data_IF_934019523265
#
_entry.id   IF_934019523265
#
_cell.length_a   1.000
_cell.length_b   1.000
_cell.length_c   1.000
_cell.angle_alpha   90.00
_cell.angle_beta   90.00
_cell.angle_gamma   90.00
#
_symmetry.space_group_name_H-M   'P 1'
#
loop_
_entity.id
_entity.type
_entity.pdbx_description
1 polymer ?
#
# COMPACT_ATOMS: atom_id res chain seq x y z
N UNK A 1 17.91 8.78 -1.85
CA UNK A 1 17.28 9.81 -3.02
C UNK A 1 16.29 9.10 -3.08
N UNK A 2 14.85 9.57 -3.23
CA UNK A 2 13.72 8.55 -3.25
C UNK A 2 13.62 8.48 -4.44
N UNK A 3 12.72 7.06 -5.07
CA UNK A 3 12.97 6.40 -6.09
C UNK A 3 11.92 4.97 -6.49
N UNK A 4 11.04 5.58 -7.53
CA UNK A 4 9.90 4.06 -7.87
C UNK A 4 11.12 3.11 -8.73
N UNK A 5 11.06 1.41 -8.58
CA UNK A 5 11.49 0.99 -8.90
C UNK A 5 10.02 -0.13 -9.59
N UNK A 6 10.22 -0.38 -11.03
CA UNK A 6 9.31 -0.78 -11.26
C UNK A 6 9.74 -2.40 -12.24
N UNK A 7 8.67 -3.62 -12.62
CA UNK A 7 8.83 -4.89 -12.97
C UNK A 7 7.66 -4.99 -14.01
N UNK A 8 7.85 -5.35 -15.35
CA UNK A 8 7.13 -5.64 -16.10
C UNK A 8 6.82 -7.17 -15.83
N UNK A 9 5.35 -7.29 -16.67
CA UNK A 9 5.15 -8.76 -16.67
C UNK A 9 5.86 -9.73 -17.36
N UNK A 10 6.30 -8.66 -18.34
CA UNK A 10 7.29 -9.49 -19.43
C UNK A 10 9.17 -9.86 -19.03
N UNK A 11 9.07 -9.35 -17.89
CA UNK A 11 10.38 -8.93 -17.15
C UNK A 11 11.48 -8.00 -17.40
N UNK A 12 10.83 -6.69 -18.04
CA UNK A 12 11.45 -5.50 -18.03
C UNK A 12 11.64 -4.72 -16.76
N UNK A 13 12.31 -4.25 -17.06
CA UNK A 13 12.45 -3.54 -15.32
C UNK A 13 13.56 -2.53 -15.21
N UNK A 14 13.30 -1.09 -14.41
CA UNK A 14 13.69 0.23 -14.57
C UNK A 14 13.19 0.79 -13.23
N UNK A 15 14.15 1.93 -12.70
CA UNK A 15 13.55 3.07 -11.56
C UNK A 15 13.60 4.76 -12.32
N UNK A 16 12.97 5.42 -11.58
CA UNK A 16 12.46 6.74 -11.61
C UNK A 16 12.95 6.97 -10.36
N UNK A 17 14.52 8.55 -9.97
CA UNK A 17 14.65 8.88 -9.17
C UNK A 17 13.86 10.22 -9.09
N UNK A 18 13.29 10.09 -7.59
CA UNK A 18 12.21 11.28 -7.71
C UNK A 18 12.29 12.95 -6.87
N UNK A 19 13.13 13.47 -7.97
CA UNK A 19 13.74 14.72 -7.86
C UNK A 19 12.32 15.83 -8.27
N UNK A 20 11.28 15.86 -8.43
CA UNK A 20 10.97 17.13 -7.80
C UNK A 20 9.64 16.46 -7.47
N UNK A 21 8.47 17.71 -6.96
CA UNK A 21 7.53 17.56 -6.08
C UNK A 21 6.25 16.93 -6.77
N UNK A 22 6.05 16.74 -8.25
CA UNK A 22 5.29 16.28 -9.06
C UNK A 22 5.81 15.53 -9.92
N UNK A 23 5.80 14.21 -10.25
CA UNK A 23 6.21 13.28 -11.61
C UNK A 23 4.53 12.86 -11.92
N UNK A 24 5.20 12.34 -13.47
CA UNK A 24 3.63 12.02 -13.85
C UNK A 24 4.18 10.35 -13.92
N UNK A 25 3.27 9.01 -14.11
CA UNK A 25 3.62 8.10 -14.18
C UNK A 25 2.53 7.48 -15.58
N UNK A 26 2.89 6.75 -16.44
CA UNK A 26 2.25 6.58 -17.50
C UNK A 26 2.95 5.32 -18.58
N UNK A 27 2.28 4.75 -19.92
CA UNK A 27 2.84 4.51 -20.70
C UNK A 27 3.21 5.36 -21.84
N UNK A 28 2.91 6.84 -22.04
CA UNK A 28 3.36 7.61 -22.81
C UNK A 28 4.55 8.40 -22.64
N UNK A 29 5.61 8.73 -23.64
CA UNK A 29 6.67 9.11 -23.53
C UNK A 29 6.40 10.52 -23.16
N UNK A 30 5.31 11.60 -23.06
CA UNK A 30 5.77 12.62 -21.95
C UNK A 30 5.53 12.40 -20.59
N UNK A 31 5.50 11.38 -20.10
CA UNK A 31 5.66 10.98 -18.57
C UNK A 31 7.20 10.97 -17.74
N UNK A 32 7.13 11.47 -16.78
CA UNK A 32 8.91 11.16 -15.98
C UNK A 32 8.89 9.76 -16.07
N UNK A 33 7.95 8.71 -15.26
CA UNK A 33 8.23 7.38 -15.55
C UNK A 33 7.56 6.80 -16.61
N UNK A 34 7.80 6.54 -17.64
CA UNK A 34 7.43 5.59 -18.44
C UNK A 34 7.77 4.46 -18.67
N UNK A 35 6.39 3.74 -18.64
CA UNK A 35 6.27 2.51 -18.33
C UNK A 35 5.44 1.54 -20.05
N UNK A 36 7.08 1.01 -20.19
CA UNK A 36 6.03 0.51 -21.98
C UNK A 36 5.34 -0.80 -21.38
N UNK A 37 4.15 -0.97 -20.81
CA UNK A 37 3.17 -2.18 -21.05
C UNK A 37 1.83 -1.76 -21.11
N UNK A 38 1.31 -2.61 -21.98
CA UNK A 38 -0.23 -2.12 -22.50
C UNK A 38 -1.34 -1.90 -21.01
N UNK A 39 -1.18 -2.64 -19.90
CA UNK A 39 -1.95 -2.57 -18.42
C UNK A 39 -1.86 -1.01 -17.95
N UNK A 40 -1.09 -0.12 -18.78
CA UNK A 40 -0.93 0.95 -18.30
C UNK A 40 -1.14 1.99 -18.92
N UNK A 41 -2.43 3.05 -18.46
CA UNK A 41 -3.22 3.81 -19.57
C UNK A 41 -2.19 4.35 -19.60
N UNK A 42 -2.17 5.90 -20.72
CA UNK A 42 -1.23 6.97 -21.06
C UNK A 42 -0.71 7.88 -20.36
N UNK A 43 -1.86 7.91 -19.27
CA UNK A 43 -1.35 8.81 -18.21
C UNK A 43 -1.87 8.40 -16.94
N UNK A 44 -1.52 7.40 -16.38
CA UNK A 44 -2.01 6.50 -15.28
C UNK A 44 -1.98 7.05 -14.06
N UNK A 45 -1.25 7.73 -13.46
CA UNK A 45 -0.89 8.33 -12.18
C UNK A 45 -0.14 9.49 -11.95
N UNK A 46 0.22 10.35 -10.58
CA UNK A 46 0.70 10.73 -10.45
C UNK A 46 1.65 10.92 -8.99
N UNK A 47 2.72 11.02 -8.76
CA UNK A 47 3.63 10.96 -7.48
C UNK A 47 3.53 12.49 -7.20
N UNK A 48 3.53 13.05 -5.93
CA UNK A 48 3.26 13.60 -5.53
C UNK A 48 4.12 13.86 -3.80
N UNK A 49 4.76 15.42 -3.89
CA UNK A 49 5.46 14.96 -2.44
C UNK A 49 5.02 16.61 -1.80
N UNK A 50 4.20 16.71 -0.53
CA UNK A 50 3.56 17.85 -0.18
C UNK A 50 4.19 18.58 1.25
N UNK A 51 5.43 17.86 1.63
CA UNK A 51 6.20 18.46 2.31
C UNK A 51 6.30 17.53 3.47
N UNK A 52 6.22 16.45 3.35
CA UNK A 52 5.69 15.34 4.26
C UNK A 52 6.06 14.51 4.00
N UNK A 53 5.25 14.33 2.90
CA UNK A 53 4.93 12.45 2.56
C UNK A 53 4.86 12.62 1.04
N UNK A 54 4.83 11.39 0.92
CA UNK A 54 4.87 11.07 -0.59
C UNK A 54 3.53 10.33 -1.19
N UNK A 55 2.75 11.05 -2.00
CA UNK A 55 1.09 10.20 -1.98
C UNK A 55 1.32 9.95 -3.83
N UNK A 56 0.63 8.96 -4.08
CA UNK A 56 0.23 8.74 -5.56
C UNK A 56 -1.07 8.50 -5.80
N UNK A 57 -1.63 9.60 -6.98
CA UNK A 57 -2.90 9.42 -7.09
C UNK A 57 -3.08 8.84 -8.40
N UNK A 58 -3.67 8.01 -8.96
CA UNK A 58 -4.24 7.81 -10.08
C UNK A 58 -5.27 8.41 -10.91
N UNK A 59 -4.87 8.53 -12.31
CA UNK A 59 -5.54 9.58 -12.89
C UNK A 59 -6.87 9.09 -13.22
N UNK A 60 -7.81 7.78 -12.92
CA UNK A 60 -8.52 7.32 -13.39
C UNK A 60 -7.93 6.34 -15.03
N UNK A 61 -7.23 5.81 -14.44
CA UNK A 61 -6.53 4.55 -14.82
C UNK A 61 -7.54 3.50 -15.07
N UNK A 62 -6.70 2.95 -16.69
CA UNK A 62 -8.15 1.94 -17.49
C UNK A 62 -8.23 0.43 -16.27
N UNK A 63 -7.26 0.10 -16.01
CA UNK A 63 -6.94 -1.07 -15.20
C UNK A 63 -6.84 -0.83 -13.45
N UNK A 64 -6.67 0.49 -12.86
CA UNK A 64 -6.72 0.88 -12.22
C UNK A 64 -5.25 1.07 -11.29
N UNK A 65 -4.58 1.53 -10.29
CA UNK A 65 -3.33 1.38 -9.02
C UNK A 65 -4.03 0.12 -8.17
N UNK A 66 -2.82 -0.51 -7.75
CA UNK A 66 -3.95 -1.35 -6.48
C UNK A 66 -2.20 -1.00 -5.46
N UNK A 67 -2.80 -1.45 -4.26
CA UNK A 67 -1.86 -1.61 -3.15
C UNK A 67 -2.46 -2.90 -2.18
N UNK A 68 -1.49 -4.00 -2.41
CA UNK A 68 -1.88 -5.27 -1.75
C UNK A 68 -2.95 -6.40 -2.49
N UNK A 69 -3.41 -5.90 -3.82
CA UNK A 69 -4.60 -6.25 -4.31
C UNK A 69 -5.93 -5.85 -4.60
N UNK A 70 -5.72 -4.55 -3.58
CA UNK A 70 -6.90 -3.48 -3.24
C UNK A 70 -7.09 -2.27 -4.46
N UNK A 71 -8.21 -1.88 -5.30
CA UNK A 71 -7.48 -0.58 -6.15
C UNK A 71 -7.77 0.39 -5.09
N UNK A 72 -6.78 1.53 -5.64
CA UNK A 72 -7.14 2.79 -4.68
C UNK A 72 -6.76 3.60 -5.59
N UNK A 73 -7.24 5.04 -5.41
CA UNK A 73 -7.74 6.09 -5.76
C UNK A 73 -6.61 6.80 -5.62
N UNK A 74 -5.90 6.97 -4.30
CA UNK A 74 -5.14 8.02 -3.89
C UNK A 74 -4.59 7.05 -2.37
N UNK A 75 -3.13 6.91 -2.17
CA UNK A 75 -2.30 6.35 -1.20
C UNK A 75 -1.06 7.03 -1.12
N UNK A 76 -0.93 7.17 0.23
CA UNK A 76 0.42 7.72 1.12
C UNK A 76 1.86 6.19 0.51
N UNK A 77 2.79 7.01 0.33
CA UNK A 77 3.74 6.06 -0.28
C UNK A 77 5.01 6.22 0.92
N UNK A 78 4.51 4.91 1.63
CA UNK A 78 6.11 4.87 2.95
C UNK A 78 7.20 4.26 2.28
N UNK A 79 8.24 3.91 2.60
CA UNK A 79 9.76 3.07 2.27
C UNK A 79 9.12 1.66 2.27
N UNK A 80 9.05 1.12 0.87
CA UNK A 80 9.43 -0.32 0.69
C UNK A 80 7.55 -0.43 0.08
N UNK A 81 6.83 0.36 0.01
CA UNK A 81 5.32 0.12 -0.60
C UNK A 81 5.63 -0.27 -1.75
N UNK A 82 4.86 -1.31 -1.46
CA UNK A 82 4.61 -2.07 -3.30
C UNK A 82 3.43 -1.85 -3.50
N UNK A 83 3.36 -1.63 -4.56
CA UNK A 83 2.09 -1.10 -5.63
C UNK A 83 1.77 -1.09 -6.90
N UNK A 84 0.99 -1.23 -7.53
CA UNK A 84 0.81 -1.69 -8.94
C UNK A 84 0.30 -0.75 -9.40
N UNK A 85 1.00 -0.68 -10.77
CA UNK A 85 0.01 0.06 -11.87
C UNK A 85 -0.49 -0.21 -12.97
N UNK A 86 -1.36 -1.06 -13.03
CA UNK A 86 -1.93 -2.09 -14.24
C UNK A 86 -1.61 -3.57 -13.51
N UNK A 87 -1.19 -4.06 -14.37
CA UNK A 87 -0.17 -5.38 -13.88
C UNK A 87 1.16 -5.04 -13.79
N UNK A 88 1.91 -4.19 -13.15
CA UNK A 88 3.25 -3.62 -13.71
C UNK A 88 3.43 -3.37 -12.15
N UNK A 89 4.34 -4.33 -11.31
CA UNK A 89 4.88 -4.40 -10.24
C UNK A 89 5.90 -3.31 -9.71
N UNK A 90 5.59 -2.33 -8.71
CA UNK A 90 6.27 -1.27 -8.33
C UNK A 90 6.46 -1.42 -6.93
N UNK A 91 7.83 -0.53 -6.62
CA UNK A 91 7.90 -0.41 -5.24
C UNK A 91 8.73 0.85 -4.86
N UNK A 92 8.47 1.32 -3.70
CA UNK A 92 8.59 2.64 -3.82
C UNK A 92 9.82 2.93 -2.81
N UNK A 93 11.00 3.28 -2.60
CA UNK A 93 12.10 3.45 -2.04
C UNK A 93 12.17 4.98 -1.50
N UNK A 94 11.76 5.16 -0.47
CA UNK A 94 12.11 6.68 0.30
C UNK A 94 13.50 6.49 0.79
N UNK A 95 13.72 7.92 1.70
CA UNK A 95 14.92 8.39 1.71
C UNK A 95 14.45 7.94 3.54
N UNK A 96 14.75 6.74 3.73
CA UNK A 96 14.13 6.14 5.27
C UNK A 96 15.62 6.75 6.11
N UNK A 97 15.21 7.82 7.04
CA UNK A 97 16.11 8.42 8.42
C UNK A 97 14.94 8.83 9.34
N UNK A 98 13.86 9.61 8.78
CA UNK A 98 12.85 10.50 9.68
C UNK A 98 11.42 10.18 9.84
N UNK A 99 11.12 8.49 10.18
CA UNK A 99 10.32 8.58 11.03
C UNK A 99 10.77 8.74 12.97
N UNK A 100 11.68 9.06 13.26
CA UNK A 100 12.52 9.48 14.41
C UNK A 100 12.08 10.54 14.62
N UNK A 101 11.41 11.26 13.90
CA UNK A 101 10.72 12.59 14.64
C UNK A 101 9.52 12.49 15.57
N UNK A 102 9.41 11.47 16.16
CA UNK A 102 8.53 11.88 17.29
C UNK A 102 8.95 11.50 18.68
N UNK A 103 10.06 12.42 19.06
CA UNK A 103 10.30 13.01 20.33
C UNK A 103 10.06 14.56 20.50
N UNK A 104 8.39 14.76 21.37
CA UNK A 104 8.98 16.07 21.63
C UNK A 104 9.99 16.25 22.52
N UNK A 105 10.78 16.82 22.15
CA UNK A 105 11.90 17.50 23.01
C UNK A 105 11.48 18.84 23.96
N UNK A 106 10.70 18.13 25.20
CA UNK A 106 10.24 19.02 26.62
C UNK A 106 11.52 19.46 26.58
N UNK A 107 12.27 20.13 26.50
CA UNK A 107 13.04 21.67 27.33
C UNK A 107 12.30 21.66 28.63
N UNK A 108 12.48 20.59 29.75
CA UNK A 108 12.05 21.06 31.05
C UNK A 108 13.75 21.55 31.64
N UNK A 109 13.25 23.11 31.46
CA UNK A 109 14.60 23.40 32.11
C UNK A 109 14.68 23.11 34.31
N UNK A 110 15.87 22.73 34.82
CA UNK A 110 16.12 22.15 35.95
C UNK A 110 15.86 23.48 36.63
N UNK A 111 14.62 23.22 37.80
CA UNK A 111 15.29 23.48 39.31
C UNK A 111 16.06 22.23 39.89
N UNK A 112 17.26 22.67 40.32
CA UNK A 112 17.90 21.88 41.99
C UNK A 112 16.94 22.00 42.73
N UNK A 113 16.65 20.82 42.95
CA UNK A 113 15.94 20.46 44.77
C UNK A 113 16.34 18.86 44.77
N UNK A 114 16.88 18.72 46.19
CA UNK A 114 17.50 17.38 46.66
C UNK A 114 16.97 16.33 46.65
N UNK A 115 17.83 15.18 46.58
CA UNK A 115 17.91 13.60 46.41
C UNK A 115 18.01 13.46 47.54
N UNK A 116 17.19 12.95 48.64
CA UNK A 116 17.54 12.22 49.99
C UNK A 116 17.72 10.83 49.77
N UNK A 117 18.86 10.32 50.14
CA UNK A 117 18.76 9.01 49.80
C UNK A 117 17.87 8.37 51.11
N UNK A 118 16.99 7.72 50.77
CA UNK A 118 16.22 6.60 51.76
C UNK A 118 16.83 5.34 51.50
N UNK A 119 17.86 4.38 52.16
CA UNK A 119 17.58 3.15 52.13
C UNK A 119 16.72 2.29 51.51
N UNK A 120 16.41 1.35 50.60
CA UNK A 120 15.65 0.67 50.62
C UNK A 120 15.95 -1.16 50.97
N UNK A 121 15.49 -1.26 52.34
CA UNK A 121 15.19 -2.30 53.17
C UNK A 121 13.89 -3.15 52.98
N UNK A 122 13.97 -4.19 51.63
CA UNK A 122 13.53 -5.81 52.34
C UNK A 122 12.60 -5.67 51.72
N UNK A 123 12.75 -7.36 51.44
CA UNK A 123 11.64 -8.95 51.22
C UNK A 123 10.60 -8.57 49.81
N UNK A 124 11.11 -9.62 49.34
CA UNK A 124 10.57 -10.55 48.49
C UNK A 124 8.56 -10.57 48.42
N UNK A 125 8.13 -10.47 47.47
CA UNK A 125 6.83 -11.26 47.65
C UNK A 125 6.87 -11.70 45.94
N UNK A 126 6.13 -13.14 45.88
CA UNK A 126 6.23 -13.72 44.87
C UNK A 126 4.58 -13.52 43.81
N UNK A 127 4.78 -13.59 42.79
CA UNK A 127 3.35 -13.93 41.98
C UNK A 127 2.54 -13.19 41.57
N UNK A 128 2.37 -12.92 40.37
CA UNK A 128 0.68 -12.60 39.27
C UNK A 128 1.22 -12.27 38.13
N UNK A 129 0.93 -12.57 37.39
CA UNK A 129 1.23 -12.15 35.77
C UNK A 129 0.44 -13.31 35.08
N UNK A 130 -0.62 -12.61 33.91
CA UNK A 130 -1.60 -13.70 33.58
C UNK A 130 -0.55 -14.26 32.73
N UNK A 131 -1.53 -15.99 32.14
CA UNK A 131 -1.41 -16.92 31.25
C UNK A 131 -1.85 -16.33 29.94
N UNK A 132 -0.57 -16.25 29.10
CA UNK A 132 -1.05 -15.83 27.40
C UNK A 132 -1.59 -17.14 26.89
N UNK A 133 -2.81 -17.05 26.39
CA UNK A 133 -3.38 -18.30 25.84
C UNK A 133 -3.25 -18.55 24.33
N UNK A 134 -2.56 -19.42 24.42
CA UNK A 134 -2.33 -19.70 22.42
C UNK A 134 -3.52 -20.03 22.00
N UNK A 135 -3.98 -19.05 20.25
CA UNK A 135 -5.26 -20.02 20.05
C UNK A 135 -4.77 -19.91 18.41
N UNK A 136 -5.17 -21.48 18.19
CA UNK A 136 -5.13 -22.31 17.35
C UNK A 136 -5.71 -21.55 15.73
N UNK A 137 -5.22 -21.77 14.64
CA UNK A 137 -5.95 -21.01 13.09
C UNK A 137 -6.63 -22.41 13.19
N UNK A 138 -7.87 -22.59 13.22
CA UNK A 138 -9.41 -23.44 12.18
C UNK A 138 -10.01 -22.54 12.02
N UNK A 139 -9.90 -22.21 10.14
CA UNK A 139 -10.68 -21.64 9.79
C UNK A 139 -10.59 -21.78 8.33
N UNK A 140 -9.65 -22.81 7.97
CA UNK A 140 -9.38 -22.78 6.26
C UNK A 140 -10.39 -23.77 5.71
N UNK A 141 -11.24 -23.72 4.44
CA UNK A 141 -12.62 -24.44 3.73
C UNK A 141 -13.88 -23.99 3.92
N UNK A 142 -14.02 -22.89 2.74
CA UNK A 142 -15.64 -22.39 2.61
C UNK A 142 -15.94 -21.49 1.94
N UNK A 143 -14.91 -21.83 0.54
CA UNK A 143 -15.31 -20.40 -0.32
C UNK A 143 -15.25 -21.30 -2.11
N UNK A 144 -16.49 -22.57 -1.62
CA UNK A 144 -16.96 -23.01 -3.18
C UNK A 144 -17.77 -23.24 -3.41
N UNK A 145 -18.93 -22.37 -3.74
CA UNK A 145 -20.10 -21.89 -4.29
C UNK A 145 -20.48 -20.60 -5.13
N UNK A 146 -19.69 -20.41 -5.99
CA UNK A 146 -20.14 -18.86 -6.29
C UNK A 146 -19.65 -19.07 -7.98
N UNK A 147 -19.73 -19.79 -8.68
CA UNK A 147 -19.38 -19.74 -10.35
C UNK A 147 -20.96 -20.41 -11.00
N UNK A 148 -21.71 -21.14 -10.15
CA UNK A 148 -23.01 -22.11 -11.19
C UNK A 148 -23.69 -20.68 -11.26
N UNK A 149 -24.23 -19.83 -10.80
CA UNK A 149 -25.13 -18.99 -11.18
C UNK A 149 -25.48 -18.41 -12.20
N UNK A 150 -24.41 -17.58 -12.88
CA UNK A 150 -24.28 -16.37 -13.97
C UNK A 150 -24.65 -17.53 -15.14
N UNK A 151 -24.54 -18.70 -15.24
CA UNK A 151 -24.37 -19.61 -16.60
C UNK A 151 -25.91 -19.68 -17.17
N UNK A 152 -27.03 -19.51 -16.25
CA UNK A 152 -28.46 -19.74 -15.82
C UNK A 152 -29.02 -18.75 -16.54
N UNK A 153 -29.10 -17.37 -16.30
CA UNK A 153 -29.70 -16.41 -16.83
C UNK A 153 -29.25 -15.75 -18.42
N UNK A 154 -27.54 -15.79 -19.30
CA UNK A 154 -27.77 -16.25 -20.39
C UNK A 154 -28.05 -16.84 -21.49
N UNK A 155 -28.60 -18.33 -21.06
CA UNK A 155 -29.25 -19.21 -22.29
C UNK A 155 -30.83 -18.55 -22.16
N UNK A 156 -32.01 -17.91 -21.46
CA UNK A 156 -33.14 -17.57 -21.64
C UNK A 156 -32.84 -16.04 -22.80
N UNK A 157 -31.86 -15.45 -22.56
CA UNK A 157 -32.33 -14.17 -23.45
C UNK A 157 -31.92 -14.81 -24.70
N UNK A 158 -30.73 -15.69 -25.27
CA UNK A 158 -30.59 -16.22 -26.26
C UNK A 158 -31.85 -16.82 -27.10
N UNK A 159 -32.42 -17.98 -26.37
CA UNK A 159 -33.75 -18.81 -27.10
C UNK A 159 -34.73 -17.59 -27.03
N UNK A 160 -35.26 -16.45 -26.37
CA UNK A 160 -36.45 -15.75 -26.30
C UNK A 160 -36.07 -14.72 -27.98
N UNK A 161 -34.97 -14.53 -28.36
CA UNK A 161 -34.41 -13.85 -29.61
C UNK A 161 -34.11 -14.90 -31.00
N UNK A 162 -34.56 -16.13 -30.60
CA UNK A 162 -34.59 -17.11 -32.06
C UNK A 162 -35.86 -17.26 -32.41
N UNK A 163 -36.87 -17.17 -31.56
CA UNK A 163 -38.47 -17.09 -31.43
C UNK A 163 -39.20 -16.17 -32.13
N UNK A 164 -38.49 -15.02 -32.74
CA UNK A 164 -39.32 -13.76 -32.90
C UNK A 164 -39.10 -13.47 -34.45
N UNK A 165 -38.65 -14.08 -35.36
CA UNK A 165 -38.81 -13.63 -36.64
C UNK A 165 -39.69 -14.85 -37.64
N UNK A 166 -40.62 -14.79 -37.78
CA UNK A 166 -41.49 -14.64 -39.10
C UNK A 166 -43.08 -13.98 -38.67
#
# INVERSE_FOLDING_TARGET
MPRIQFTTPDGASGALELDAERMSLGRADDNQLIIADDSVSSHHGEVAFDGNSWTLTDLGSTNGTKVGGSRVETVNLASGAAFQLGNVNCVFLGDSEEDAYSAPTITVSTPSSGYGSQPYNGRLRTGFGPKVKEKNPGGALLTLLGVAGILACGAAVYFAKQMGVS
#
